data_IF_608999111766
#
_entry.id   IF_608999111766
#
_cell.length_a   1.000
_cell.length_b   1.000
_cell.length_c   1.000
_cell.angle_alpha   90.00
_cell.angle_beta   90.00
_cell.angle_gamma   90.00
#
_symmetry.space_group_name_H-M   'P 1'
#
loop_
_entity.id
_entity.type
_entity.pdbx_description
1 polymer ?
#
# COMPACT_ATOMS: atom_id res chain seq x y z
N UNK A 1 -12.99 -12.14 -27.40
CA UNK A 1 -13.36 -11.39 -26.41
C UNK A 1 -12.11 -10.09 -26.33
N UNK A 2 -13.09 -8.98 -26.24
CA UNK A 2 -12.63 -7.41 -26.42
C UNK A 2 -11.78 -7.16 -24.36
N UNK A 3 -10.10 -7.33 -24.59
CA UNK A 3 -9.87 -6.90 -23.28
C UNK A 3 -10.16 -5.15 -23.30
N UNK A 4 -11.17 -4.59 -21.88
CA UNK A 4 -11.40 -3.61 -21.72
C UNK A 4 -10.30 -3.09 -21.49
N UNK A 5 -9.85 -2.04 -22.17
CA UNK A 5 -8.47 -1.15 -22.15
C UNK A 5 -8.71 -0.89 -20.61
N UNK A 6 -7.70 -1.29 -19.56
CA UNK A 6 -7.43 -1.21 -17.97
C UNK A 6 -6.69 0.42 -18.16
N UNK A 7 -6.80 1.56 -19.17
CA UNK A 7 -6.92 2.75 -18.96
C UNK A 7 -6.39 3.77 -18.00
N UNK A 8 -7.53 3.59 -16.97
CA UNK A 8 -7.19 3.67 -15.59
C UNK A 8 -6.88 3.53 -14.32
N UNK A 9 -6.08 2.48 -14.51
CA UNK A 9 -4.86 2.19 -13.47
C UNK A 9 -3.62 2.57 -12.99
N UNK A 10 -3.79 3.25 -11.96
CA UNK A 10 -2.90 4.08 -11.38
C UNK A 10 -1.35 3.19 -11.51
N UNK A 11 -0.35 4.08 -10.97
CA UNK A 11 0.88 3.31 -11.39
C UNK A 11 1.37 2.90 -9.81
N UNK A 12 0.72 3.63 -8.52
CA UNK A 12 0.68 3.23 -7.61
C UNK A 12 -0.18 3.54 -6.20
N UNK A 13 -0.29 2.41 -5.64
CA UNK A 13 -1.16 2.44 -4.25
C UNK A 13 -0.57 2.13 -3.13
N UNK A 14 -1.09 3.15 -2.29
CA UNK A 14 -1.21 2.78 -0.81
C UNK A 14 -2.45 1.74 -0.35
N UNK A 15 -1.70 0.92 0.27
CA UNK A 15 -2.68 -0.51 0.70
C UNK A 15 -2.69 -0.45 1.99
N UNK A 16 -3.27 -0.88 3.06
CA UNK A 16 -3.23 -1.29 4.41
C UNK A 16 -3.38 -2.98 4.22
N UNK A 17 -2.29 -3.65 4.91
CA UNK A 17 -2.34 -5.21 4.85
C UNK A 17 -3.69 -5.66 5.85
N UNK A 18 -4.56 -6.64 5.61
CA UNK A 18 -5.63 -7.73 6.79
C UNK A 18 -4.87 -8.05 7.16
N UNK A 19 -3.78 -9.61 6.25
CA UNK A 19 -2.90 -10.19 6.78
C UNK A 19 -1.59 -9.73 7.06
N UNK A 20 -1.21 -9.54 7.75
CA UNK A 20 0.79 -8.81 7.69
C UNK A 20 1.33 -9.90 7.14
N UNK A 21 1.96 -9.24 6.27
CA UNK A 21 3.34 -10.31 5.88
C UNK A 21 4.27 -10.71 7.27
N UNK A 22 4.45 -9.80 7.55
CA UNK A 22 5.70 -9.89 8.86
C UNK A 22 5.25 -8.96 9.89
N UNK A 23 5.94 -8.98 11.42
CA UNK A 23 5.59 -8.14 12.06
C UNK A 23 6.73 -7.28 12.34
N UNK A 24 6.36 -6.11 12.60
CA UNK A 24 6.76 -4.52 12.44
C UNK A 24 6.67 -3.88 10.51
N UNK A 25 5.52 -4.41 9.82
CA UNK A 25 5.60 -3.53 8.29
C UNK A 25 4.78 -2.27 9.12
N UNK A 26 4.81 -1.54 8.22
CA UNK A 26 4.03 0.36 8.17
C UNK A 26 2.78 -0.27 7.81
N UNK A 27 1.76 0.84 8.89
CA UNK A 27 0.12 0.06 8.46
C UNK A 27 -0.32 0.73 7.04
N UNK A 28 0.83 1.45 6.43
CA UNK A 28 0.13 2.04 4.93
C UNK A 28 1.61 1.96 4.50
N UNK A 29 1.22 0.95 3.12
CA UNK A 29 2.57 0.83 2.16
C UNK A 29 2.57 1.23 1.08
N UNK A 30 3.11 1.55 0.06
CA UNK A 30 3.26 1.83 -0.96
C UNK A 30 3.36 1.07 -1.92
N UNK A 31 2.71 0.26 -3.01
CA UNK A 31 2.60 -0.76 -3.83
C UNK A 31 2.69 -0.17 -5.28
N UNK A 32 3.45 -0.63 -6.29
CA UNK A 32 2.98 -0.62 -7.72
C UNK A 32 2.04 -1.38 -8.04
N UNK A 33 1.45 -0.94 -9.24
CA UNK A 33 0.57 -1.66 -10.14
C UNK A 33 0.53 -2.86 -10.55
N UNK A 34 2.15 -3.25 -10.75
CA UNK A 34 2.64 -4.29 -10.84
C UNK A 34 2.60 -5.52 -9.79
N UNK A 35 2.38 -5.41 -8.61
CA UNK A 35 2.09 -6.05 -7.46
C UNK A 35 0.85 -6.81 -7.35
N UNK A 36 -0.40 -6.04 -7.49
CA UNK A 36 -1.87 -6.06 -7.77
C UNK A 36 -1.71 -7.35 -8.76
N UNK A 37 -2.14 -7.95 -8.07
CA UNK A 37 -2.68 -9.54 -8.68
C UNK A 37 -4.58 -9.37 -8.83
N UNK A 38 -5.09 -9.28 -7.99
CA UNK A 38 -6.48 -9.51 -7.94
C UNK A 38 -6.84 -8.05 -7.77
N UNK A 39 -7.95 -6.95 -8.24
CA UNK A 39 -8.25 -5.73 -7.63
C UNK A 39 -10.44 -6.01 -7.82
N UNK A 40 -10.60 -6.20 -7.16
CA UNK A 40 -12.03 -6.57 -6.69
C UNK A 40 -12.97 -4.63 -6.04
N UNK A 41 -12.98 -4.39 -7.15
CA UNK A 41 -13.70 -3.05 -7.31
C UNK A 41 -14.93 -2.90 -6.12
N UNK A 42 -15.86 -3.80 -5.72
CA UNK A 42 -17.12 -3.79 -5.38
C UNK A 42 -16.94 -3.63 -3.41
N UNK A 43 -15.77 -4.22 -3.10
CA UNK A 43 -15.50 -4.51 -1.59
C UNK A 43 -13.88 -3.74 -1.13
N UNK A 44 -13.65 -3.23 -2.25
CA UNK A 44 -12.11 -2.09 -2.00
C UNK A 44 -10.55 -3.41 -1.80
N UNK A 45 -11.19 -4.54 -1.25
CA UNK A 45 -9.88 -5.65 -1.21
C UNK A 45 -9.35 -5.87 -2.22
N UNK A 46 -7.81 -6.13 -2.30
CA UNK A 46 -7.13 -6.38 -3.33
C UNK A 46 -6.17 -7.58 -2.50
N UNK A 47 -5.79 -8.50 -3.65
CA UNK A 47 -4.86 -9.13 -3.49
C UNK A 47 -3.38 -8.59 -3.89
N UNK A 48 -2.38 -8.56 -3.34
CA UNK A 48 -0.86 -8.07 -3.50
C UNK A 48 0.06 -8.96 -3.37
N UNK A 49 0.68 -9.48 -4.09
CA UNK A 49 1.79 -10.18 -4.52
C UNK A 49 2.93 -9.23 -3.10
N UNK A 50 3.51 -9.70 -2.12
CA UNK A 50 4.74 -8.54 -1.22
C UNK A 50 6.03 -9.98 -0.93
N UNK A 51 7.25 -9.91 -0.99
CA UNK A 51 8.10 -10.39 -0.36
C UNK A 51 7.95 -10.40 1.04
N UNK A 52 8.24 -11.78 1.60
CA UNK A 52 8.70 -11.98 3.04
C UNK A 52 9.96 -11.68 3.62
N UNK A 53 10.29 -11.20 4.71
CA UNK A 53 11.32 -10.99 5.23
C UNK A 53 12.40 -10.42 4.45
N UNK A 54 12.36 -9.55 3.45
CA UNK A 54 13.41 -8.47 2.80
C UNK A 54 13.35 -7.16 3.18
N UNK A 55 14.42 -7.23 3.60
CA UNK A 55 14.38 -5.40 3.91
C UNK A 55 13.60 -4.74 2.94
N UNK A 56 13.28 -3.16 4.15
CA UNK A 56 12.37 -2.08 3.81
C UNK A 56 12.80 -1.24 2.73
N UNK A 57 13.92 -0.88 2.71
CA UNK A 57 14.68 0.10 1.85
C UNK A 57 14.71 -0.99 0.81
N UNK A 58 15.00 -2.15 0.11
CA UNK A 58 15.41 -3.02 -1.12
C UNK A 58 13.31 -3.19 -1.53
N UNK A 59 12.60 -3.12 -0.26
CA UNK A 59 11.59 -3.80 -1.01
C UNK A 59 10.86 -2.43 -1.57
N UNK A 60 11.13 -0.91 -1.07
CA UNK A 60 10.84 0.70 -0.89
C UNK A 60 11.33 0.67 -2.66
N UNK A 61 12.57 0.46 -2.87
CA UNK A 61 13.59 0.61 -4.19
C UNK A 61 12.48 0.00 -5.41
N UNK A 62 12.74 -1.79 -5.19
CA UNK A 62 11.72 -2.10 -6.08
C UNK A 62 10.14 -1.32 -6.87
N UNK A 63 9.41 -1.21 -5.18
CA UNK A 63 8.23 -0.53 -5.49
C UNK A 63 8.62 0.78 -6.12
N UNK A 64 9.10 1.83 -6.34
CA UNK A 64 9.82 2.96 -6.97
C UNK A 64 9.96 2.99 -8.43
N UNK A 65 11.09 1.46 -8.60
CA UNK A 65 11.43 0.94 -9.81
C UNK A 65 10.04 0.00 -10.65
N UNK A 66 8.77 0.00 -9.64
CA UNK A 66 7.28 -0.87 -10.43
C UNK A 66 8.39 -1.78 -10.89
N UNK A 67 8.70 -2.95 -10.74
CA UNK A 67 9.12 -3.89 -10.68
C UNK A 67 8.16 -4.90 -10.60
N UNK A 68 8.44 -6.01 -11.53
CA UNK A 68 7.61 -6.85 -11.63
C UNK A 68 7.63 -7.89 -9.98
N UNK A 69 6.39 -8.05 -9.56
CA UNK A 69 6.61 -9.44 -8.25
C UNK A 69 7.34 -10.35 -8.88
N UNK A 70 8.04 -11.39 -7.87
CA UNK A 70 8.42 -12.85 -8.03
C UNK A 70 7.75 -13.92 -8.10
N UNK A 71 7.54 -14.60 -8.88
CA UNK A 71 6.70 -15.70 -8.68
C UNK A 71 7.09 -16.35 -7.16
N UNK A 72 7.77 -16.16 -6.50
CA UNK A 72 8.41 -16.76 -5.07
C UNK A 72 7.64 -16.03 -3.85
N UNK A 73 7.04 -15.12 -4.48
CA UNK A 73 6.58 -14.18 -3.45
C UNK A 73 4.92 -14.65 -2.72
N UNK A 74 4.66 -13.91 -1.69
CA UNK A 74 3.26 -14.79 -1.02
C UNK A 74 2.38 -13.68 -1.74
N UNK A 75 1.19 -14.13 -1.38
CA UNK A 75 -0.16 -13.06 -1.75
C UNK A 75 -1.06 -12.77 -0.35
N UNK A 76 -1.12 -11.57 -0.16
CA UNK A 76 -1.75 -11.24 1.18
C UNK A 76 -2.90 -9.98 0.47
N UNK A 77 -3.93 -9.69 1.36
CA UNK A 77 -5.18 -9.42 1.50
C UNK A 77 -4.47 -7.77 1.71
N UNK A 78 -4.87 -7.14 1.20
CA UNK A 78 -4.56 -5.51 1.55
C UNK A 78 -6.52 -4.66 0.69
N UNK A 79 -6.29 -3.81 1.79
CA UNK A 79 -7.20 -2.99 1.36
C UNK A 79 -6.39 -1.81 0.69
N UNK A 80 -7.16 -1.26 -0.31
CA UNK A 80 -6.43 0.19 -1.13
C UNK A 80 -6.92 1.57 -0.30
N UNK A 81 -6.04 2.42 -0.38
CA UNK A 81 -6.58 3.46 0.38
C UNK A 81 -6.01 4.64 -0.35
N UNK A 82 -5.30 5.04 -1.18
CA UNK A 82 -4.99 5.67 -2.22
C UNK A 82 -4.42 5.49 -3.23
N UNK A 83 -4.99 6.26 -4.65
CA UNK A 83 -4.11 5.64 -5.83
C UNK A 83 -3.84 6.84 -6.42
N UNK A 84 -2.69 6.66 -7.24
CA UNK A 84 -1.50 7.96 -7.50
C UNK A 84 -0.83 7.34 -8.61
N UNK A 85 -0.55 8.63 -9.39
CA UNK A 85 0.60 8.50 -10.25
C UNK A 85 2.10 8.47 -10.42
N UNK A 86 2.44 8.99 -9.10
CA UNK A 86 3.35 9.09 -8.69
C UNK A 86 3.60 8.55 -7.19
N UNK A 87 5.14 8.23 -7.36
CA UNK A 87 5.61 7.44 -6.10
C UNK A 87 5.90 8.48 -4.39
N UNK A 88 6.46 9.28 -4.67
CA UNK A 88 6.10 10.93 -4.24
C UNK A 88 4.98 11.05 -3.41
N UNK A 89 3.81 11.12 -4.46
CA UNK A 89 2.62 11.68 -3.89
C UNK A 89 1.96 10.70 -3.08
N UNK A 90 2.53 9.39 -3.14
CA UNK A 90 1.97 7.90 -2.22
C UNK A 90 2.63 8.49 -0.66
N UNK A 91 3.85 8.65 -1.15
CA UNK A 91 4.81 9.09 0.21
C UNK A 91 4.06 9.93 1.05
N UNK A 92 3.96 10.72 0.37
CA UNK A 92 3.25 12.33 1.19
C UNK A 92 1.83 11.76 1.59
N UNK A 93 1.14 10.79 0.61
CA UNK A 93 0.00 10.61 1.56
C UNK A 93 0.49 9.59 2.96
N UNK A 94 1.13 8.95 2.89
CA UNK A 94 1.56 8.11 3.83
C UNK A 94 1.74 9.07 5.19
N UNK A 95 2.86 9.76 5.23
CA UNK A 95 3.21 10.92 6.07
C UNK A 95 2.16 11.82 6.52
N UNK A 96 1.62 12.07 5.90
CA UNK A 96 0.45 13.09 6.07
C UNK A 96 -0.61 11.94 6.87
N UNK A 97 -0.59 10.83 6.95
CA UNK A 97 -1.91 9.96 7.86
C UNK A 97 -0.82 9.82 8.74
N UNK A 98 0.32 9.34 8.97
CA UNK A 98 1.29 8.81 10.12
C UNK A 98 1.49 9.69 11.44
N UNK A 99 1.60 11.36 10.79
CA UNK A 99 1.73 12.05 11.46
C UNK A 99 0.77 13.02 12.14
N UNK A 100 -0.85 12.31 11.87
CA UNK A 100 -1.60 12.77 13.02
C UNK A 100 -2.09 11.40 13.95
N UNK A 101 -1.63 10.77 14.64
CA UNK A 101 -1.80 9.98 15.68
C UNK A 101 -2.80 10.90 16.53
N UNK A 102 -3.85 10.04 17.23
CA UNK A 102 -4.89 10.88 18.13
C UNK A 102 -4.53 11.98 18.68
N UNK A 103 -4.95 13.24 18.36
CA UNK A 103 -4.95 14.68 19.19
C UNK A 103 -5.69 14.12 20.36
N UNK A 104 -4.65 13.76 21.66
CA UNK A 104 -5.29 13.58 22.76
C UNK A 104 -5.60 14.95 22.98
N UNK A 105 -6.35 15.62 22.78
CA UNK A 105 -7.00 16.42 23.71
C UNK A 105 -7.10 15.90 25.45
N UNK A 106 -6.05 15.98 25.62
CA UNK A 106 -6.32 16.34 27.30
C UNK A 106 -6.33 17.78 28.20
N UNK A 107 -8.06 18.25 27.95
CA UNK A 107 -8.27 19.16 28.60
C UNK A 107 -7.60 18.72 30.35
N UNK A 108 -6.82 19.16 30.59
CA UNK A 108 -6.82 19.69 31.64
C UNK A 108 -7.12 20.49 32.58
N UNK A 109 -8.57 20.48 32.39
CA UNK A 109 -9.49 22.04 33.52
C UNK A 109 -9.39 20.85 34.86
N UNK A 110 -9.34 21.47 36.02
CA UNK A 110 -9.10 21.48 37.45
C UNK A 110 -7.45 21.56 37.92
N UNK A 111 -7.20 22.39 39.36
CA UNK A 111 -8.12 22.95 40.20
C UNK A 111 -7.16 24.39 40.26
#
# INVERSE_FOLDING_TARGET
>A
MIRRSDNNRRAFYVVQFLEFPFKGIDDYVCVPSTWIIVRKAANEKSVIAYPKEEDPFVTRDRAKNKERCNNEWKFYIATVKYETNSYGDAEYWIATRNDYGPLVEEELKTT
#
